data_IF_320656941008
#
_entry.id   IF_320656941008
#
_cell.length_a   1.000
_cell.length_b   1.000
_cell.length_c   1.000
_cell.angle_alpha   90.00
_cell.angle_beta   90.00
_cell.angle_gamma   90.00
#
_symmetry.space_group_name_H-M   'P 1'
#
loop_
_entity.id
_entity.type
_entity.pdbx_description
1 polymer ?
#
# COMPACT_ATOMS: atom_id res chain seq x y z
N UNK A 1 -24.52 -11.76 7.08
CA UNK A 1 -23.38 -11.99 6.56
C UNK A 1 -22.40 -13.13 6.96
N UNK A 2 -22.10 -13.70 6.15
CA UNK A 2 -21.78 -15.30 6.35
C UNK A 2 -20.26 -15.39 7.20
N UNK A 3 -20.28 -16.07 8.41
CA UNK A 3 -18.72 -16.37 8.92
C UNK A 3 -17.38 -16.30 8.41
N UNK A 4 -17.61 -16.53 7.15
CA UNK A 4 -16.34 -16.57 6.08
C UNK A 4 -16.23 -15.19 5.60
N UNK A 5 -17.17 -14.75 4.97
CA UNK A 5 -16.87 -12.87 5.05
C UNK A 5 -16.51 -12.32 5.90
N UNK A 6 -16.65 -12.13 7.00
CA UNK A 6 -16.22 -11.94 7.77
C UNK A 6 -14.88 -11.87 8.76
N UNK A 7 -14.22 -13.45 8.01
CA UNK A 7 -12.79 -14.11 8.62
C UNK A 7 -11.99 -13.11 7.14
N UNK A 8 -12.64 -13.11 5.87
CA UNK A 8 -11.79 -12.30 4.71
C UNK A 8 -11.95 -10.89 5.04
N UNK A 9 -13.46 -9.79 5.70
CA UNK A 9 -12.80 -9.04 5.78
C UNK A 9 -11.48 -8.27 7.06
N UNK A 10 -11.67 -9.07 7.81
CA UNK A 10 -10.90 -9.28 8.88
C UNK A 10 -9.30 -8.95 8.69
N UNK A 11 -9.11 -10.14 7.50
CA UNK A 11 -7.69 -10.47 6.57
C UNK A 11 -7.44 -9.14 5.92
N UNK A 12 -8.33 -8.36 4.90
CA UNK A 12 -8.20 -7.46 4.49
C UNK A 12 -7.62 -5.97 5.37
N UNK A 13 -8.71 -6.13 6.66
CA UNK A 13 -7.92 -5.18 7.66
C UNK A 13 -7.17 -5.53 7.89
N UNK A 14 -6.43 -6.47 8.62
CA UNK A 14 -4.78 -6.71 9.38
C UNK A 14 -3.96 -6.51 7.55
N UNK A 15 -4.06 -6.90 6.62
CA UNK A 15 -3.39 -6.83 5.58
C UNK A 15 -3.03 -5.22 5.00
N UNK A 16 -4.69 -4.64 5.19
CA UNK A 16 -4.32 -2.67 4.72
C UNK A 16 -3.14 -2.87 6.34
N UNK A 17 -3.82 -2.62 7.25
CA UNK A 17 -3.10 -1.96 8.51
C UNK A 17 -1.22 -2.27 8.36
N UNK A 18 -1.08 -3.64 8.17
CA UNK A 18 0.19 -4.10 7.98
C UNK A 18 0.97 -3.37 6.86
N UNK A 19 0.29 -2.76 5.39
CA UNK A 19 0.88 -2.63 4.40
C UNK A 19 1.10 -0.80 4.42
N UNK A 20 0.30 -0.51 5.04
CA UNK A 20 -0.07 1.26 5.84
C UNK A 20 1.56 1.23 6.36
N UNK A 21 1.94 0.30 7.41
CA UNK A 21 2.66 0.91 9.19
C UNK A 21 3.94 0.48 7.68
N UNK A 22 4.19 -0.82 6.98
CA UNK A 22 5.40 -1.13 6.36
C UNK A 22 5.70 0.00 5.91
N UNK A 23 5.28 1.24 4.80
CA UNK A 23 5.04 2.54 3.93
C UNK A 23 5.97 3.29 4.84
N UNK A 24 5.16 3.67 5.85
CA UNK A 24 5.79 4.37 7.11
C UNK A 24 7.08 4.24 7.47
N UNK A 25 7.22 2.95 7.80
CA UNK A 25 8.71 2.46 8.12
C UNK A 25 9.68 2.80 6.94
N UNK A 26 8.94 2.33 5.82
CA UNK A 26 9.83 2.42 4.95
C UNK A 26 10.38 3.99 3.74
N UNK A 27 9.49 4.84 4.87
CA UNK A 27 9.80 6.23 4.72
C UNK A 27 10.78 6.78 5.93
N UNK A 28 10.73 5.89 7.02
CA UNK A 28 11.06 6.10 8.32
C UNK A 28 12.28 6.66 8.45
N UNK A 29 13.16 4.91 7.77
CA UNK A 29 14.14 4.31 7.56
C UNK A 29 15.24 5.15 6.49
N UNK A 30 14.31 5.58 5.19
CA UNK A 30 14.69 6.30 4.41
C UNK A 30 15.39 7.37 4.75
N UNK A 31 14.67 8.82 5.48
CA UNK A 31 15.14 9.45 5.85
C UNK A 31 16.04 9.61 7.22
N UNK A 32 16.21 8.31 7.93
CA UNK A 32 17.36 7.98 8.64
C UNK A 32 18.63 7.70 7.87
N UNK A 33 18.38 7.39 6.51
CA UNK A 33 19.57 6.73 5.84
C UNK A 33 19.89 5.25 5.89
N UNK A 34 18.78 4.81 6.39
CA UNK A 34 19.33 3.42 6.37
C UNK A 34 19.31 2.58 5.04
N UNK A 35 19.61 2.32 4.04
CA UNK A 35 19.11 1.85 2.92
C UNK A 35 19.11 0.41 2.54
N UNK A 36 19.92 -0.48 4.06
CA UNK A 36 19.66 -2.27 3.44
C UNK A 36 18.20 -2.32 4.79
N UNK A 37 17.66 -1.59 5.45
CA UNK A 37 16.55 -1.49 6.45
C UNK A 37 15.00 -1.65 5.38
N UNK A 38 15.72 -0.05 4.86
CA UNK A 38 14.59 -0.05 3.49
C UNK A 38 14.04 -0.96 2.61
N UNK A 39 15.13 -1.37 2.17
CA UNK A 39 15.37 -2.79 0.88
C UNK A 39 14.57 -3.86 1.65
N UNK A 40 14.98 -4.08 2.79
CA UNK A 40 14.25 -5.30 3.65
C UNK A 40 13.13 -5.28 3.79
N UNK A 41 12.38 -4.02 4.29
CA UNK A 41 10.87 -3.67 4.42
C UNK A 41 10.03 -3.64 2.82
N UNK A 42 10.75 -2.84 1.75
CA UNK A 42 10.37 -3.20 0.78
C UNK A 42 9.92 -4.59 0.24
N UNK A 43 11.07 -5.13 0.42
CA UNK A 43 10.45 -6.73 0.08
C UNK A 43 9.12 -7.16 1.01
N UNK A 44 9.21 -6.95 1.92
CA UNK A 44 8.01 -7.27 2.86
C UNK A 44 6.97 -6.58 2.57
N UNK A 45 6.72 -5.27 2.04
CA UNK A 45 6.03 -4.41 1.12
C UNK A 45 5.41 -5.53 0.15
N UNK A 46 6.58 -5.73 -0.77
CA UNK A 46 6.55 -6.44 -2.28
C UNK A 46 5.39 -7.78 -1.81
N UNK A 47 5.72 -8.44 -0.64
CA UNK A 47 5.09 -9.99 -0.47
C UNK A 47 3.80 -9.43 0.19
N UNK A 48 3.34 -8.30 0.26
CA UNK A 48 2.03 -7.84 0.45
C UNK A 48 0.78 -8.25 -0.41
N UNK A 49 1.86 -8.17 -1.54
CA UNK A 49 1.00 -8.54 -3.08
C UNK A 49 0.32 -9.95 -3.09
N UNK A 50 0.62 -11.10 -2.15
CA UNK A 50 0.11 -12.11 -2.30
C UNK A 50 -0.74 -12.07 -1.46
N UNK A 51 -1.61 -11.54 -0.32
CA UNK A 51 -2.83 -11.55 0.33
C UNK A 51 -3.28 -10.88 -0.39
N UNK A 52 -3.36 -9.75 -1.23
CA UNK A 52 -3.92 -9.06 -1.83
C UNK A 52 -4.43 -9.93 -2.72
N UNK A 53 -3.89 -10.29 -3.95
CA UNK A 53 -4.11 -11.44 -4.95
C UNK A 53 -5.54 -12.58 -4.41
N UNK A 54 -4.95 -13.64 -2.72
CA UNK A 54 -5.51 -14.06 -2.61
C UNK A 54 -7.15 -13.29 -2.42
N UNK A 55 -7.07 -12.09 -1.53
CA UNK A 55 -8.71 -11.26 -1.64
C UNK A 55 -8.95 -11.26 -2.86
N UNK A 56 -8.49 -10.69 -3.79
CA UNK A 56 -8.91 -10.30 -5.47
C UNK A 56 -9.91 -11.87 -5.91
N UNK A 57 -8.81 -12.96 -5.47
CA UNK A 57 -9.53 -13.89 -6.13
C UNK A 57 -11.12 -14.30 -5.28
N UNK A 58 -11.25 -14.05 -3.77
CA UNK A 58 -11.84 -14.35 -3.08
C UNK A 58 -13.53 -13.46 -3.48
N UNK A 59 -13.33 -12.07 -3.64
CA UNK A 59 -13.98 -11.11 -4.07
C UNK A 59 -14.88 -11.80 -5.25
N UNK A 60 -14.84 -12.84 -5.94
CA UNK A 60 -15.67 -12.98 -6.90
C UNK A 60 -16.96 -13.96 -6.46
N UNK A 61 -16.20 -14.96 -5.44
CA UNK A 61 -17.07 -15.67 -4.86
C UNK A 61 -17.76 -15.16 -3.43
N UNK A 62 -17.45 -14.06 -3.14
CA UNK A 62 -18.27 -13.36 -2.15
C UNK A 62 -19.29 -12.02 -2.47
N UNK A 63 -18.97 -11.91 -3.88
CA UNK A 63 -20.13 -11.29 -4.79
C UNK A 63 -19.79 -9.53 -4.11
N UNK A 64 -18.27 -9.22 -3.83
CA UNK A 64 -17.89 -8.02 -3.36
C UNK A 64 -18.24 -6.81 -4.63
N UNK A 65 -18.86 -5.29 -3.93
CA UNK A 65 -18.75 -4.26 -4.84
C UNK A 65 -17.39 -4.04 -5.53
N UNK A 66 -18.08 -3.44 -6.94
CA UNK A 66 -16.88 -2.99 -7.70
C UNK A 66 -15.53 -1.86 -7.33
N UNK A 67 -16.06 -1.35 -6.39
CA UNK A 67 -14.73 -0.52 -5.58
C UNK A 67 -13.97 -1.35 -4.98
N UNK A 68 -14.48 -2.52 -4.24
CA UNK A 68 -13.69 -3.32 -3.69
C UNK A 68 -12.19 -3.96 -4.41
N UNK A 69 -12.73 -4.11 -5.85
CA UNK A 69 -11.95 -4.58 -7.21
C UNK A 69 -10.67 -3.28 -7.37
N UNK A 70 -11.37 -2.01 -7.30
CA UNK A 70 -10.90 -1.04 -8.00
C UNK A 70 -9.77 -0.77 -6.54
N UNK A 71 -10.15 -1.11 -5.52
CA UNK A 71 -9.05 -0.83 -4.56
C UNK A 71 -7.53 -1.62 -4.34
N UNK A 72 -8.57 -3.03 -4.52
CA UNK A 72 -7.39 -3.83 -4.09
C UNK A 72 -6.78 -3.95 -5.70
N UNK A 73 -6.99 -3.66 -6.87
CA UNK A 73 -6.40 -3.78 -8.36
C UNK A 73 -5.38 -2.40 -8.28
N UNK A 74 -5.47 -1.44 -7.03
CA UNK A 74 -4.69 -0.10 -7.39
C UNK A 74 -4.09 -0.17 -6.14
N UNK A 75 -3.47 -1.27 -5.56
CA UNK A 75 -2.71 -1.76 -4.69
C UNK A 75 -1.76 -2.42 -5.08
N UNK A 76 -2.36 -3.73 -6.14
CA UNK A 76 -1.61 -4.38 -6.69
C UNK A 76 -1.15 -3.73 -7.51
N UNK A 77 -1.70 -3.04 -8.44
CA UNK A 77 -0.67 -2.30 -9.37
C UNK A 77 0.43 -1.46 -9.29
N UNK A 78 0.09 -0.73 -8.10
CA UNK A 78 1.72 -0.14 -7.33
C UNK A 78 2.25 -0.81 -6.89
N UNK A 79 2.10 -2.13 -6.03
CA UNK A 79 3.25 -2.91 -5.58
C UNK A 79 4.21 -3.54 -7.05
N UNK A 80 2.82 -3.62 -8.30
CA UNK A 80 3.61 -4.25 -9.62
C UNK A 80 4.87 -2.90 -10.11
N UNK A 81 4.81 -1.58 -9.87
CA UNK A 81 5.39 -0.48 -10.45
C UNK A 81 6.37 -0.49 -9.36
N UNK A 82 6.11 -0.68 -8.20
CA UNK A 82 7.72 -1.01 -7.20
C UNK A 82 8.32 -2.47 -7.66
N UNK A 83 7.99 -3.35 -7.71
CA UNK A 83 8.88 -4.66 -8.20
C UNK A 83 9.38 -4.40 -9.22
N UNK A 84 8.49 -3.62 -10.89
CA UNK A 84 9.59 -3.09 -12.04
C UNK A 84 10.46 -2.50 -11.57
N UNK A 85 10.13 -1.17 -11.26
CA UNK A 85 11.24 -0.13 -11.14
C UNK A 85 12.52 0.00 -10.25
N UNK A 86 11.98 -0.57 -9.20
CA UNK A 86 13.00 -0.65 -8.37
C UNK A 86 13.84 -1.90 -7.80
N UNK A 87 13.22 -3.16 -7.91
CA UNK A 87 14.11 -4.57 -8.07
C UNK A 87 14.62 -5.28 -9.28
N UNK A 88 13.50 -5.00 -9.98
CA UNK A 88 13.60 -5.82 -11.24
C UNK A 88 14.74 -4.80 -12.03
N UNK A 89 14.22 -3.62 -12.67
CA UNK A 89 14.71 -2.67 -13.65
C UNK A 89 16.24 -1.49 -12.58
N UNK A 90 15.77 -1.59 -11.74
CA UNK A 90 16.48 -0.55 -10.88
C UNK A 90 16.95 0.88 -11.81
N UNK A 91 15.20 1.28 -12.05
CA UNK A 91 15.52 2.50 -12.92
C UNK A 91 15.24 3.84 -11.80
N UNK A 92 16.14 4.53 -11.95
CA UNK A 92 16.20 5.81 -11.32
C UNK A 92 15.26 6.64 -11.90
N UNK A 93 14.04 6.35 -11.22
CA UNK A 93 12.53 7.18 -11.66
C UNK A 93 12.59 8.55 -11.10
N UNK A 94 13.11 8.44 -9.59
CA UNK A 94 13.12 9.44 -8.76
C UNK A 94 14.00 10.45 -9.59
N UNK A 95 14.67 10.62 -10.30
CA UNK A 95 15.13 12.06 -11.15
C UNK A 95 14.41 12.64 -12.15
N UNK A 96 12.84 11.39 -12.88
CA UNK A 96 12.54 11.50 -13.96
C UNK A 96 10.75 12.23 -13.67
N UNK A 97 10.85 13.90 -13.77
CA UNK A 97 9.49 14.55 -13.03
C UNK A 97 8.20 13.75 -13.63
N UNK A 98 8.35 13.40 -14.58
CA UNK A 98 7.03 12.69 -14.96
C UNK A 98 6.89 11.31 -14.27
N UNK A 99 7.84 10.14 -14.46
CA UNK A 99 7.69 9.27 -13.55
C UNK A 99 7.29 9.34 -12.32
N UNK A 100 7.83 10.19 -11.43
CA UNK A 100 8.04 10.23 -10.11
C UNK A 100 6.45 10.60 -9.97
N UNK A 101 6.20 11.52 -10.90
CA UNK A 101 4.61 11.88 -10.72
C UNK A 101 3.60 10.74 -10.89
N UNK A 102 3.66 9.91 -11.65
CA UNK A 102 3.00 9.01 -12.31
C UNK A 102 3.05 7.54 -10.84
N UNK A 103 4.53 7.54 -10.65
CA UNK A 103 4.61 6.68 -9.45
C UNK A 103 3.65 7.38 -8.20
N UNK A 104 3.96 8.74 -7.58
CA UNK A 104 3.67 9.02 -6.90
C UNK A 104 1.60 8.88 -6.88
N UNK A 105 1.31 9.26 -8.27
CA UNK A 105 -0.41 8.98 -8.47
C UNK A 105 -0.70 7.49 -7.58
N UNK A 106 0.09 6.61 -8.37
CA UNK A 106 -0.23 5.21 -8.01
C UNK A 106 0.01 4.85 -6.45
N UNK A 107 1.05 5.30 -6.22
CA UNK A 107 1.38 5.33 -4.61
C UNK A 107 0.24 5.99 -3.90
N UNK A 108 -0.46 6.85 -4.01
CA UNK A 108 -1.54 7.55 -3.49
C UNK A 108 -2.96 6.68 -3.85
N UNK A 109 -3.27 6.59 -4.82
CA UNK A 109 -4.35 5.73 -4.88
C UNK A 109 -4.48 4.19 -4.26
N UNK A 110 -3.41 3.36 -4.24
CA UNK A 110 -2.95 2.37 -3.97
C UNK A 110 -3.52 2.48 -2.39
N UNK A 111 -2.16 3.36 -1.63
CA UNK A 111 -2.41 3.90 -0.37
C UNK A 111 -3.63 3.96 0.11
N UNK A 112 -4.20 5.08 -0.58
CA UNK A 112 -5.70 5.27 -0.16
C UNK A 112 -7.44 4.31 -0.05
N UNK A 113 -6.59 3.20 -1.37
CA UNK A 113 -7.52 2.38 -1.28
C UNK A 113 -7.82 1.35 0.17
N UNK A 114 -6.44 1.60 0.67
CA UNK A 114 -6.18 0.34 1.88
C UNK A 114 -7.40 0.72 3.22
N UNK A 115 -7.89 2.03 2.82
CA UNK A 115 -8.69 2.84 3.84
C UNK A 115 -9.94 1.74 3.23
N UNK A 116 -10.48 2.10 2.27
CA UNK A 116 -11.66 1.24 1.74
C UNK A 116 -11.64 0.11 2.75
N UNK A 117 -10.54 -0.90 2.31
CA UNK A 117 -10.71 -1.94 2.48
C UNK A 117 -10.60 -3.03 3.73
N UNK A 118 -10.10 -1.59 4.76
CA UNK A 118 -9.69 -1.76 6.20
C UNK A 118 -11.33 -1.40 6.96
N UNK A 119 -11.95 -0.62 6.14
CA UNK A 119 -13.51 -0.56 6.91
C UNK A 119 -14.09 -1.67 6.64
N UNK A 120 -13.82 -2.09 6.13
CA UNK A 120 -15.17 -3.67 5.69
C UNK A 120 -15.17 -4.29 6.63
N UNK A 121 -13.85 -4.30 7.50
CA UNK A 121 -13.27 -4.99 8.79
C UNK A 121 -14.07 -4.31 10.35
N UNK A 122 -14.63 -3.47 10.21
CA UNK A 122 -15.37 -2.53 10.84
C UNK A 122 -14.65 -1.10 10.85
N UNK A 123 -15.61 0.00 11.99
CA UNK A 123 -15.51 1.52 11.95
C UNK A 123 -14.38 1.70 12.94
N UNK A 124 -13.74 0.91 13.99
CA UNK A 124 -12.32 0.85 14.40
C UNK A 124 -11.06 0.59 13.60
N UNK A 125 -11.45 -0.16 12.19
CA UNK A 125 -10.06 -0.88 11.44
C UNK A 125 -10.04 0.49 10.43
N UNK A 126 -11.23 1.02 10.22
CA UNK A 126 -10.97 2.32 9.02
C UNK A 126 -10.87 3.39 9.62
N UNK A 127 -10.82 3.63 11.12
CA UNK A 127 -10.42 4.50 11.73
C UNK A 127 -8.79 4.70 11.85
N UNK A 128 -8.51 3.53 12.58
CA UNK A 128 -7.12 3.39 12.32
C UNK A 128 -6.34 3.51 11.22
N UNK A 129 -6.80 3.14 9.99
CA UNK A 129 -6.19 2.89 8.28
C UNK A 129 -6.13 4.64 7.93
N UNK A 130 -7.30 5.37 8.32
CA UNK A 130 -6.73 6.57 8.26
C UNK A 130 -6.01 7.76 8.85
N UNK A 131 -5.71 7.31 10.46
CA UNK A 131 -4.49 7.72 10.95
C UNK A 131 -3.12 7.43 10.76
N UNK A 132 -2.93 5.90 10.25
CA UNK A 132 -1.85 5.15 9.74
C UNK A 132 -1.88 6.15 7.93
N UNK A 133 -2.68 6.36 7.30
CA UNK A 133 -2.80 6.88 5.87
C UNK A 133 -2.56 8.10 5.79
N UNK A 134 -2.27 8.94 7.35
CA UNK A 134 -2.22 10.38 7.16
C UNK A 134 -0.94 10.80 7.58
N UNK A 135 -0.08 9.60 8.75
CA UNK A 135 0.97 9.59 8.85
C UNK A 135 1.71 9.55 8.16
N UNK A 136 1.72 8.54 7.00
CA UNK A 136 2.15 7.99 6.10
C UNK A 136 2.47 9.36 4.42
N UNK A 137 1.17 9.93 4.90
CA UNK A 137 1.27 11.79 3.62
C UNK A 137 1.93 12.53 4.10
N UNK A 138 1.82 12.56 5.22
CA UNK A 138 2.88 13.54 6.00
C UNK A 138 4.39 13.23 5.79
N UNK A 139 4.81 11.89 6.10
CA UNK A 139 6.12 11.46 5.70
C UNK A 139 6.68 11.57 4.58
N UNK A 140 5.99 11.02 3.34
CA UNK A 140 6.24 10.95 1.97
C UNK A 140 6.16 12.48 1.62
N UNK A 141 5.37 13.80 2.29
CA UNK A 141 5.35 14.77 1.71
C UNK A 141 6.87 16.03 2.37
N UNK A 142 7.31 15.41 3.20
CA UNK A 142 8.44 15.63 4.30
C UNK A 142 9.70 15.03 4.01
N UNK A 143 9.86 13.74 3.18
CA UNK A 143 10.68 13.18 2.62
C UNK A 143 10.62 13.53 1.26
N UNK A 144 10.22 14.51 0.75
CA UNK A 144 9.88 14.94 -0.75
C UNK A 144 10.95 16.42 -0.31
N UNK A 145 10.76 17.05 0.53
CA UNK A 145 11.04 18.35 1.24
C UNK A 145 12.09 18.66 1.28
N UNK A 146 12.91 17.37 1.71
CA UNK A 146 14.07 17.50 2.69
C UNK A 146 15.11 16.48 1.70
N UNK A 147 14.89 16.00 1.16
CA UNK A 147 15.57 15.24 -0.25
C UNK A 147 15.79 15.60 -1.84
N UNK A 148 14.67 16.75 -1.33
CA UNK A 148 14.68 17.66 -3.30
C UNK A 148 14.41 16.64 -4.12
N UNK A 149 13.82 15.29 -4.32
CA UNK A 149 13.75 14.16 -5.04
C UNK A 149 12.39 13.90 -5.48
#
# INVERSE_FOLDING_TARGET
MSADINRTNKVGGVVSLITLALCILIFAFRLGGHPEIERFLGILFLLTGVPFLYLLFLARTHQRPTIFYIQVSAILLFILIELFLDYAFKIDFRNVLWLTILYVIFFFAGTGGLIGIASLAGKRWGTVAIVLFLIMTFLAFWQRAKIGM
#
